data_IF_020201745896
#
_entry.id   IF_020201745896
#
_cell.length_a   1.000
_cell.length_b   1.000
_cell.length_c   1.000
_cell.angle_alpha   90.00
_cell.angle_beta   90.00
_cell.angle_gamma   90.00
#
_symmetry.space_group_name_H-M   'P 1'
#
loop_
_entity.id
_entity.type
_entity.pdbx_description
1 polymer ?
#
# COMPACT_ATOMS: atom_id res chain seq x y z
N UNK A 1 9.58 -2.28 6.51
CA UNK A 1 8.69 -2.42 5.07
C UNK A 1 9.82 -2.75 3.63
N UNK A 2 9.31 -3.71 2.57
CA UNK A 2 10.43 -3.56 1.41
C UNK A 2 8.94 -2.59 0.79
N UNK A 3 9.86 -1.47 0.38
CA UNK A 3 9.44 -0.48 -0.43
C UNK A 3 9.30 -1.37 -2.10
N UNK A 4 8.29 -1.44 -2.59
CA UNK A 4 7.95 -1.88 -4.32
C UNK A 4 7.98 -0.91 -5.16
N UNK A 5 8.75 -0.29 -5.65
CA UNK A 5 8.42 1.26 -6.97
C UNK A 5 8.25 0.42 -8.28
N UNK A 6 6.73 0.70 -8.76
CA UNK A 6 6.60 0.24 -9.89
C UNK A 6 7.13 0.47 -10.99
N UNK A 7 8.27 1.61 -11.03
CA UNK A 7 9.15 2.20 -11.74
C UNK A 7 10.06 1.42 -12.06
N UNK A 8 10.44 0.42 -11.15
CA UNK A 8 11.91 -0.02 -11.32
C UNK A 8 11.88 -1.42 -10.70
N UNK A 9 10.30 -2.30 -10.89
CA UNK A 9 10.03 -3.38 -10.70
C UNK A 9 9.22 -3.97 -12.37
N UNK A 10 9.68 -4.72 -12.12
CA UNK A 10 9.25 -6.12 -13.05
C UNK A 10 8.33 -7.55 -12.72
N UNK A 11 6.96 -7.75 -12.89
CA UNK A 11 6.92 -8.74 -12.21
C UNK A 11 7.01 -9.66 -13.57
N UNK A 12 7.19 -11.04 -12.83
CA UNK A 12 7.49 -12.19 -13.41
C UNK A 12 6.20 -12.74 -12.99
N UNK A 13 5.43 -13.58 -14.00
CA UNK A 13 4.35 -14.23 -13.77
C UNK A 13 3.97 -16.05 -14.53
N UNK A 14 4.13 -16.58 -14.11
CA UNK A 14 3.82 -18.18 -14.82
C UNK A 14 2.90 -17.60 -16.11
N UNK A 15 3.34 -17.97 -17.13
CA UNK A 15 2.08 -18.02 -18.21
C UNK A 15 1.25 -18.90 -18.22
N UNK A 16 1.38 -20.26 -17.86
CA UNK A 16 0.35 -20.91 -17.73
C UNK A 16 -0.58 -20.62 -17.01
N UNK A 17 -0.60 -20.81 -15.60
CA UNK A 17 -1.16 -19.69 -14.34
C UNK A 17 -2.07 -18.92 -15.29
N UNK A 18 -1.05 -17.29 -15.80
CA UNK A 18 -1.81 -16.47 -15.81
C UNK A 18 -3.20 -16.78 -17.11
N UNK A 19 -2.39 -17.64 -18.28
CA UNK A 19 -3.87 -18.03 -19.12
C UNK A 19 -4.86 -19.30 -18.75
N UNK A 20 -4.38 -19.79 -18.12
CA UNK A 20 -5.24 -20.71 -17.38
C UNK A 20 -6.21 -19.34 -16.60
N UNK A 21 -5.43 -18.72 -15.71
CA UNK A 21 -6.68 -17.51 -15.00
C UNK A 21 -7.65 -16.69 -16.11
N UNK A 22 -6.99 -16.40 -17.28
CA UNK A 22 -7.71 -15.56 -18.18
C UNK A 22 -8.78 -16.86 -18.74
N UNK A 23 -8.55 -17.85 -19.09
CA UNK A 23 -9.45 -18.92 -19.89
C UNK A 23 -10.86 -19.35 -18.70
N UNK A 24 -10.12 -19.19 -17.44
CA UNK A 24 -11.14 -19.40 -16.35
C UNK A 24 -12.56 -18.20 -16.25
N UNK A 25 -12.64 -17.32 -17.15
CA UNK A 25 -13.58 -15.97 -16.73
C UNK A 25 -13.73 -15.72 -15.69
N UNK A 26 -13.50 -16.06 -14.60
CA UNK A 26 -13.16 -15.23 -13.45
C UNK A 26 -12.15 -14.00 -12.95
N UNK A 27 -12.89 -13.36 -11.95
CA UNK A 27 -12.28 -12.26 -11.84
C UNK A 27 -11.12 -12.81 -10.76
N UNK A 28 -9.80 -12.30 -11.26
CA UNK A 28 -8.31 -12.41 -10.71
C UNK A 28 -7.93 -11.53 -10.51
N UNK A 29 -6.10 -11.59 -9.35
CA UNK A 29 -5.21 -10.49 -9.61
C UNK A 29 -3.88 -11.22 -9.79
N UNK A 30 -2.67 -10.08 -9.96
CA UNK A 30 -1.50 -10.41 -10.07
C UNK A 30 -1.25 -9.81 -8.49
N UNK A 31 -0.30 -10.90 -7.72
CA UNK A 31 -0.01 -9.74 -6.51
C UNK A 31 1.26 -9.27 -6.98
N UNK A 32 1.73 -8.56 -6.11
CA UNK A 32 3.63 -7.63 -6.18
C UNK A 32 4.76 -8.77 -6.33
N UNK A 33 4.38 -10.03 -6.08
CA UNK A 33 4.89 -11.71 -5.98
C UNK A 33 4.96 -12.10 -8.04
N UNK A 34 4.11 -11.62 -8.32
CA UNK A 34 4.03 -12.49 -9.38
C UNK A 34 2.70 -13.44 -9.55
N UNK A 35 2.15 -13.73 -8.27
CA UNK A 35 1.53 -15.04 -7.88
C UNK A 35 -0.26 -14.79 -8.89
N UNK A 36 -0.80 -15.70 -9.24
CA UNK A 36 -2.57 -15.29 -9.58
C UNK A 36 -3.20 -16.02 -8.42
N UNK A 37 -3.67 -15.07 -8.27
CA UNK A 37 -4.98 -15.36 -7.01
C UNK A 37 -6.47 -14.65 -7.67
N UNK A 38 -7.38 -15.37 -7.28
CA UNK A 38 -9.00 -15.36 -7.84
C UNK A 38 -9.63 -14.63 -6.43
N UNK A 39 -10.41 -13.88 -6.74
CA UNK A 39 -11.12 -12.91 -5.64
C UNK A 39 -12.31 -13.58 -4.65
N UNK A 40 -12.30 -13.91 -3.21
CA UNK A 40 -12.37 -12.67 -2.64
C UNK A 40 -10.45 -12.60 -2.22
N UNK A 41 -9.86 -11.15 -2.64
CA UNK A 41 -8.70 -11.41 -2.17
C UNK A 41 -8.36 -11.37 -0.58
N UNK A 42 -7.64 -12.08 -0.29
CA UNK A 42 -6.82 -11.67 1.30
C UNK A 42 -6.69 -10.51 1.64
N UNK A 43 -7.16 -9.58 2.95
CA UNK A 43 -6.21 -8.69 3.64
C UNK A 43 -5.02 -8.09 3.11
N UNK A 44 -4.71 -7.14 3.21
CA UNK A 44 -3.42 -6.77 2.78
C UNK A 44 -2.81 -7.60 1.84
N UNK A 45 -3.36 -7.82 0.91
CA UNK A 45 -2.64 -8.20 -0.06
C UNK A 45 -2.44 -7.40 -1.53
N UNK A 46 -1.14 -6.72 -1.51
CA UNK A 46 -0.78 -5.98 -2.35
C UNK A 46 -0.94 -6.63 -3.98
N UNK A 47 -1.61 -5.82 -4.70
CA UNK A 47 -1.85 -6.26 -6.09
C UNK A 47 -1.55 -5.24 -7.27
N UNK A 48 -0.61 -6.24 -8.37
CA UNK A 48 -0.45 -4.97 -9.33
C UNK A 48 -1.35 -5.20 -10.94
N UNK A 49 -2.28 -6.14 -10.53
CA UNK A 49 -3.58 -6.10 -11.64
C UNK A 49 -4.35 -6.68 -10.50
N UNK A 50 -5.82 -6.16 -11.18
CA UNK A 50 -7.13 -6.88 -10.75
C UNK A 50 -8.31 -6.91 -12.26
N UNK A 51 -9.06 -8.03 -12.82
CA UNK A 51 -9.86 -7.84 -13.30
C UNK A 51 -10.39 -9.19 -13.91
N UNK A 52 -11.08 -9.30 -14.97
CA UNK A 52 -11.92 -10.11 -15.63
C UNK A 52 -11.69 -10.03 -17.48
N UNK A 53 -10.98 -11.35 -17.81
CA UNK A 53 -11.42 -11.42 -19.40
C UNK A 53 -12.95 -11.92 -19.46
N UNK A 54 -13.67 -10.93 -20.38
CA UNK A 54 -15.10 -10.89 -20.77
C UNK A 54 -14.49 -10.94 -22.66
N UNK A 55 -14.23 -12.82 -23.35
CA UNK A 55 -14.48 -12.72 -24.42
C UNK A 55 -15.36 -12.06 -25.18
N UNK A 56 -15.40 -11.21 -26.48
CA UNK A 56 -15.79 -10.62 -27.19
C UNK A 56 -16.46 -11.76 -28.22
N UNK A 57 -18.13 -11.24 -28.48
CA UNK A 57 -18.91 -12.63 -28.84
C UNK A 57 -18.28 -12.89 -30.43
N UNK A 58 -17.79 -13.73 -30.80
CA UNK A 58 -17.21 -14.17 -32.64
C UNK A 58 -18.17 -13.86 -33.31
N UNK A 59 -17.60 -12.49 -34.07
CA UNK A 59 -18.38 -12.67 -35.71
C UNK A 59 -18.17 -13.66 -36.15
N UNK A 60 -19.49 -13.96 -36.74
CA UNK A 60 -19.56 -14.78 -38.07
C UNK A 60 -18.81 -14.11 -39.44
N UNK A 61 -18.25 -13.13 -39.36
CA UNK A 61 -17.59 -12.48 -40.40
C UNK A 61 -16.36 -11.77 -40.60
N UNK A 62 -15.41 -12.06 -39.10
CA UNK A 62 -13.91 -12.32 -38.95
C UNK A 62 -12.96 -13.39 -38.87
N UNK A 63 -12.29 -13.42 -39.24
CA UNK A 63 -11.43 -14.68 -38.38
C UNK A 63 -10.87 -14.26 -36.93
N UNK A 64 -11.10 -15.10 -36.00
CA UNK A 64 -11.10 -15.13 -34.84
C UNK A 64 -9.41 -14.63 -34.38
N UNK A 65 -8.91 -12.97 -34.23
CA UNK A 65 -7.74 -12.72 -33.77
C UNK A 65 -7.59 -13.39 -32.29
N UNK A 66 -6.60 -13.70 -32.03
CA UNK A 66 -6.39 -14.33 -30.47
C UNK A 66 -6.16 -12.88 -29.93
N UNK A 67 -6.92 -12.85 -28.74
CA UNK A 67 -6.66 -11.44 -27.70
C UNK A 67 -5.08 -11.83 -27.57
N UNK A 68 -4.01 -10.47 -27.14
CA UNK A 68 -3.08 -10.70 -26.82
C UNK A 68 -3.33 -10.10 -25.17
N UNK A 69 -2.20 -10.46 -24.37
CA UNK A 69 -2.32 -10.01 -22.53
C UNK A 69 -2.48 -9.06 -22.78
N UNK A 70 -1.57 -8.06 -23.62
CA UNK A 70 -1.66 -6.91 -23.74
C UNK A 70 -3.09 -6.20 -24.02
N UNK A 71 -4.19 -6.40 -24.51
CA UNK A 71 -5.49 -6.95 -24.55
C UNK A 71 -6.27 -7.08 -23.57
N UNK A 72 -6.01 -8.11 -22.29
CA UNK A 72 -6.28 -8.48 -21.44
C UNK A 72 -6.28 -7.71 -20.50
N UNK A 73 -4.63 -7.36 -20.36
CA UNK A 73 -4.35 -6.39 -18.67
C UNK A 73 -4.85 -5.36 -19.11
N UNK A 74 -4.20 -4.84 -20.23
CA UNK A 74 -5.06 -3.27 -20.94
C UNK A 74 -3.34 -2.58 -21.43
N UNK A 75 -3.86 -1.37 -21.63
CA UNK A 75 -2.98 -0.68 -22.87
C UNK A 75 -2.29 -0.04 -22.04
N UNK A 76 -2.09 0.36 -20.50
CA UNK A 76 -1.24 0.60 -19.26
C UNK A 76 -0.29 -0.56 -19.46
N UNK A 77 -0.28 -1.73 -19.48
CA UNK A 77 0.88 -2.57 -18.64
C UNK A 77 1.73 -2.72 -20.05
N UNK A 78 2.85 -2.90 -20.11
CA UNK A 78 3.91 -3.42 -20.76
C UNK A 78 4.19 -4.84 -20.75
N UNK A 79 4.10 -5.65 -21.63
CA UNK A 79 4.38 -7.13 -21.34
C UNK A 79 5.28 -7.34 -22.29
N UNK A 80 5.97 -8.49 -21.90
CA UNK A 80 7.06 -8.91 -22.69
C UNK A 80 7.02 -10.66 -22.18
N UNK A 81 6.51 -11.41 -23.44
CA UNK A 81 6.06 -12.72 -23.46
C UNK A 81 7.47 -13.64 -23.53
N UNK A 82 7.79 -14.91 -22.86
CA UNK A 82 9.10 -15.67 -23.33
C UNK A 82 8.30 -17.35 -23.48
N UNK A 83 8.38 -17.97 -23.16
CA UNK A 83 7.92 -19.40 -23.44
C UNK A 83 7.39 -19.62 -22.17
N UNK A 84 7.94 -20.00 -20.82
CA UNK A 84 7.31 -20.34 -19.98
C UNK A 84 6.62 -18.96 -19.02
N UNK A 85 7.26 -17.76 -19.18
CA UNK A 85 7.00 -16.24 -17.95
C UNK A 85 6.20 -15.09 -19.01
N UNK A 86 5.97 -14.57 -17.97
CA UNK A 86 5.50 -13.14 -18.34
C UNK A 86 5.58 -12.16 -17.76
N UNK A 87 6.50 -11.23 -18.55
CA UNK A 87 7.05 -10.06 -17.85
C UNK A 87 6.18 -8.80 -17.77
N UNK A 88 5.75 -8.02 -16.78
CA UNK A 88 4.78 -7.05 -16.62
C UNK A 88 5.35 -5.73 -15.99
N UNK A 89 5.78 -4.75 -16.40
CA UNK A 89 5.55 -3.32 -16.46
C UNK A 89 4.39 -2.92 -16.18
N UNK A 90 3.92 -2.05 -14.38
CA UNK A 90 2.44 -1.84 -14.17
C UNK A 90 2.32 -0.83 -13.72
N UNK A 91 3.58 0.17 -13.88
CA UNK A 91 3.91 2.15 -13.27
C UNK A 91 2.21 2.71 -14.27
N UNK A 92 2.45 2.64 -15.89
CA UNK A 92 1.69 3.12 -15.79
C UNK A 92 0.17 2.82 -15.69
N UNK A 93 -0.37 2.42 -14.73
CA UNK A 93 -1.72 1.86 -14.83
C UNK A 93 -1.77 2.33 -12.92
N UNK A 94 -0.64 3.16 -12.15
CA UNK A 94 -0.63 3.20 -11.02
C UNK A 94 -2.02 3.95 -10.31
N UNK A 95 -2.89 4.55 -11.36
CA UNK A 95 -4.10 5.12 -11.26
C UNK A 95 -5.27 4.50 -10.83
N UNK A 96 -5.24 3.16 -11.68
CA UNK A 96 -6.14 1.99 -11.52
C UNK A 96 -5.99 0.89 -10.38
N UNK A 97 -4.31 1.29 -9.88
CA UNK A 97 -3.93 0.54 -8.93
C UNK A 97 -4.04 1.36 -7.62
N UNK A 98 -4.04 2.08 -7.27
CA UNK A 98 -4.66 2.98 -5.96
C UNK A 98 -5.94 2.12 -5.79
N UNK A 99 -7.03 2.57 -7.08
CA UNK A 99 -8.46 2.31 -6.65
C UNK A 99 -8.64 0.73 -6.19
N UNK A 100 -8.09 -0.48 -7.21
CA UNK A 100 -7.61 -1.49 -6.52
C UNK A 100 -7.41 -1.89 -5.54
N UNK A 101 -6.30 -1.22 -4.70
CA UNK A 101 -5.58 -1.84 -3.59
C UNK A 101 -5.96 -1.10 -2.29
N UNK A 102 -6.55 0.40 -2.61
CA UNK A 102 -6.74 1.23 -1.26
C UNK A 102 -7.50 0.60 -0.16
N UNK A 103 -8.87 -0.02 -0.82
CA UNK A 103 -9.61 -0.97 0.03
C UNK A 103 -9.07 -2.14 1.40
N UNK A 104 -7.52 -2.55 0.81
CA UNK A 104 -6.68 -3.18 1.58
C UNK A 104 -5.30 -2.78 2.26
N UNK A 105 -5.25 -1.71 2.08
CA UNK A 105 -3.89 -0.77 2.32
C UNK A 105 -4.24 -0.50 4.02
N UNK A 106 -3.13 -0.17 4.85
CA UNK A 106 -2.85 -0.11 6.09
C UNK A 106 -3.09 1.51 5.86
N UNK A 107 -2.45 2.36 5.29
CA UNK A 107 -2.69 3.46 5.02
C UNK A 107 -2.09 4.04 3.63
N UNK A 108 -3.22 5.33 3.22
CA UNK A 108 -2.75 5.92 1.67
C UNK A 108 -1.83 7.01 2.09
N UNK A 109 -0.70 6.71 1.37
CA UNK A 109 -0.04 8.16 1.10
C UNK A 109 0.09 8.24 -0.63
N UNK A 110 -0.76 8.32 -0.87
CA UNK A 110 -1.30 8.97 -2.27
C UNK A 110 -1.22 10.66 -3.20
N UNK A 111 -1.88 11.08 -1.78
CA UNK A 111 -2.55 12.81 -1.92
C UNK A 111 -1.13 13.63 -1.58
N UNK A 112 -0.97 15.00 -2.29
CA UNK A 112 -0.40 15.68 -1.97
C UNK A 112 -0.69 16.18 -0.18
N UNK A 113 -1.59 15.94 0.07
CA UNK A 113 -2.12 16.39 1.56
C UNK A 113 -1.41 15.89 2.67
N UNK A 114 -0.42 14.82 2.64
CA UNK A 114 0.09 13.83 3.14
C UNK A 114 -0.56 12.38 3.47
N UNK A 115 -0.32 11.91 4.44
CA UNK A 115 -0.45 10.40 5.18
C UNK A 115 -2.21 10.70 5.25
N UNK A 116 -3.04 10.00 4.99
CA UNK A 116 -4.18 9.67 5.47
C UNK A 116 -3.87 8.69 6.59
N UNK A 117 -5.57 8.70 7.48
CA UNK A 117 -6.11 7.48 8.44
C UNK A 117 -5.73 6.34 8.72
N UNK A 118 -4.93 5.82 9.29
CA UNK A 118 -4.44 4.25 9.32
C UNK A 118 -6.03 3.42 9.24
N UNK A 119 -6.36 2.11 8.51
CA UNK A 119 -7.25 1.23 8.43
C UNK A 119 -7.37 0.62 9.92
N UNK A 120 -6.45 0.74 10.38
CA UNK A 120 -6.14 -0.16 11.59
C UNK A 120 -7.24 1.03 12.84
N UNK A 121 -7.58 0.92 13.74
CA UNK A 121 -8.43 1.85 14.23
C UNK A 121 -7.78 1.54 15.66
N UNK A 122 -6.17 0.75 16.14
CA UNK A 122 -5.90 1.16 17.46
C UNK A 122 -4.68 2.26 16.57
N UNK A 123 -4.18 1.65 15.90
CA UNK A 123 -3.11 2.54 15.16
C UNK A 123 -3.53 4.09 14.88
N UNK A 124 -4.73 4.31 14.59
CA UNK A 124 -5.69 5.27 14.37
C UNK A 124 -5.81 5.95 15.35
N UNK A 125 -6.30 5.65 16.69
CA UNK A 125 -5.65 6.21 17.72
C UNK A 125 -4.59 6.68 18.53
N UNK A 126 -3.64 5.99 18.29
CA UNK A 126 -2.40 5.89 18.65
C UNK A 126 -2.10 7.51 17.88
N UNK A 127 -2.33 7.56 16.61
CA UNK A 127 -2.44 8.61 15.56
C UNK A 127 -2.52 9.78 16.08
N UNK A 128 -4.23 9.86 16.50
CA UNK A 128 -4.97 10.89 17.45
C UNK A 128 -4.10 11.57 18.34
N UNK A 129 -3.74 10.80 19.75
CA UNK A 129 -3.39 11.37 20.92
C UNK A 129 -1.53 11.77 20.39
N UNK A 130 -1.19 11.54 19.34
CA UNK A 130 0.18 11.61 19.14
C UNK A 130 0.34 12.69 18.89
N UNK A 131 -1.02 13.38 17.66
CA UNK A 131 -0.82 14.65 17.21
C UNK A 131 -0.61 15.87 18.05
N UNK A 132 -0.91 15.76 19.55
CA UNK A 132 -1.58 16.14 20.57
C UNK A 132 0.21 16.50 20.94
N UNK A 133 1.37 15.81 21.17
CA UNK A 133 2.17 15.83 20.98
C UNK A 133 3.23 16.62 19.69
N UNK A 134 2.67 16.97 18.58
CA UNK A 134 3.32 17.13 17.40
C UNK A 134 3.74 15.94 16.31
N UNK A 135 3.81 14.57 17.08
CA UNK A 135 3.84 13.59 16.47
C UNK A 135 3.22 13.85 14.93
N UNK A 136 4.00 13.57 13.92
CA UNK A 136 2.99 13.62 12.45
C UNK A 136 2.31 12.05 11.85
N UNK A 137 1.50 12.18 11.27
CA UNK A 137 1.30 10.33 10.63
C UNK A 137 2.48 9.96 9.80
N UNK A 138 3.48 10.82 9.11
CA UNK A 138 4.70 11.27 8.25
C UNK A 138 5.87 10.64 9.34
N UNK A 139 5.67 10.94 10.55
CA UNK A 139 6.84 10.14 11.77
C UNK A 139 6.06 8.98 11.37
N UNK A 140 5.37 8.81 12.03
CA UNK A 140 4.60 7.24 12.43
C UNK A 140 5.00 6.22 11.03
N UNK A 141 4.10 7.04 10.05
CA UNK A 141 4.68 5.84 8.77
C UNK A 141 6.26 5.42 8.49
N UNK A 142 7.16 6.53 8.52
CA UNK A 142 8.18 6.33 8.32
C UNK A 142 9.23 5.29 9.24
N UNK A 143 8.43 5.71 10.54
CA UNK A 143 8.89 4.41 11.86
C UNK A 143 8.36 2.67 11.27
N UNK A 144 7.17 3.09 11.17
CA UNK A 144 6.42 1.67 10.36
C UNK A 144 7.04 1.23 9.71
N UNK A 145 7.66 1.46 8.26
CA UNK A 145 8.62 1.57 7.04
C UNK A 145 9.76 1.18 7.32
N UNK A 146 10.42 1.86 8.37
CA UNK A 146 11.37 1.40 9.10
C UNK A 146 11.64 -0.01 9.54
N UNK A 147 10.82 -0.30 10.51
CA UNK A 147 10.54 -1.33 11.24
C UNK A 147 9.77 -2.77 11.62
N UNK A 148 8.31 -2.59 11.18
CA UNK A 148 7.79 -3.27 10.14
C UNK A 148 7.74 -4.02 9.40
N UNK A 149 7.39 -5.47 8.74
CA UNK A 149 7.81 -6.02 8.03
C UNK A 149 6.37 -5.73 6.68
N UNK A 150 6.41 -6.11 6.21
CA UNK A 150 5.28 -5.83 4.84
C UNK A 150 5.59 -4.87 3.42
N UNK A 151 4.89 -4.39 2.75
CA UNK A 151 5.09 -3.69 1.57
C UNK A 151 4.27 -2.45 1.04
N UNK A 152 5.53 -1.77 0.72
CA UNK A 152 5.16 0.12 0.50
C UNK A 152 4.93 -0.59 -1.08
N UNK A 153 3.63 -0.49 -1.48
CA UNK A 153 3.47 -0.31 -2.95
C UNK A 153 3.55 1.33 -3.80
N UNK A 154 4.26 1.41 -4.41
CA UNK A 154 4.87 2.96 -4.89
C UNK A 154 4.73 3.33 -5.82
N UNK A 155 4.88 3.99 -6.86
CA UNK A 155 5.29 5.26 -7.69
C UNK A 155 6.58 6.17 -6.67
N UNK A 156 7.93 6.15 -7.49
CA UNK A 156 8.85 7.32 -6.64
C UNK A 156 9.43 6.98 -8.04
N UNK A 157 10.41 8.51 -8.13
CA UNK A 157 10.64 9.20 -9.50
C UNK A 157 11.84 10.69 -8.50
N UNK A 158 13.19 10.26 -8.18
CA UNK A 158 14.11 11.76 -8.25
C UNK A 158 13.73 12.48 -9.06
N UNK A 159 14.08 12.26 -10.39
CA UNK A 159 14.56 13.17 -11.32
C UNK A 159 13.06 13.26 -12.59
N UNK A 160 13.32 14.31 -13.44
CA UNK A 160 13.42 15.72 -13.28
C UNK A 160 12.84 16.34 -12.11
N UNK A 161 11.80 15.71 -10.90
CA UNK A 161 10.92 16.64 -10.07
C UNK A 161 10.82 15.18 -9.06
N UNK A 162 11.10 15.43 -7.69
CA UNK A 162 10.62 14.37 -7.18
C UNK A 162 9.14 14.21 -6.64
N UNK A 163 8.81 12.64 -7.06
CA UNK A 163 7.24 12.59 -7.11
C UNK A 163 7.43 11.06 -6.48
N UNK A 164 6.33 11.13 -5.18
CA UNK A 164 6.35 10.29 -4.54
C UNK A 164 4.13 9.93 -4.82
N UNK A 165 4.05 8.18 -4.61
CA UNK A 165 2.78 8.09 -4.12
C UNK A 165 2.57 7.01 -3.97
N UNK A 166 2.22 6.42 -2.54
CA UNK A 166 2.36 5.11 -2.02
C UNK A 166 1.15 4.87 -1.26
N UNK A 167 1.12 3.50 -1.46
CA UNK A 167 0.00 2.83 -0.38
C UNK A 167 1.11 1.65 0.34
N UNK A 168 0.69 1.60 1.79
CA UNK A 168 1.52 0.75 3.05
C UNK A 168 0.64 -0.43 2.79
N UNK A 169 1.33 -1.80 3.26
CA UNK A 169 0.74 -3.16 3.73
C UNK A 169 1.74 -3.30 4.83
N UNK A 170 1.26 -2.84 6.12
CA UNK A 170 1.61 -3.89 7.36
C UNK A 170 1.26 -5.38 7.31
N UNK A 171 2.20 -5.97 7.36
CA UNK A 171 1.87 -7.51 7.70
C UNK A 171 1.11 -8.08 9.35
N UNK A 172 2.01 -7.07 10.20
CA UNK A 172 1.64 -7.53 11.29
C UNK A 172 1.06 -5.78 11.52
N UNK A 173 -0.17 -6.04 12.42
CA UNK A 173 -0.95 -5.00 13.30
C UNK A 173 -0.74 -4.83 14.16
N UNK A 174 -0.64 -5.81 15.07
CA UNK A 174 0.18 -5.97 16.24
C UNK A 174 1.25 -5.56 16.79
N UNK A 175 2.39 -6.11 15.80
CA UNK A 175 3.88 -5.91 16.07
C UNK A 175 3.68 -4.00 15.66
N UNK A 176 3.06 -3.47 15.03
CA UNK A 176 3.38 -2.04 14.61
C UNK A 176 2.27 -1.05 15.61
N UNK A 177 1.72 -1.80 16.15
CA UNK A 177 0.81 -0.82 17.22
C UNK A 177 1.89 -1.02 18.44
N UNK A 178 2.55 -2.25 18.73
CA UNK A 178 3.68 -1.94 19.91
C UNK A 178 4.35 -1.23 19.69
N UNK A 179 5.28 -1.07 18.25
CA UNK A 179 6.18 0.28 18.19
C UNK A 179 5.60 1.35 18.24
N UNK A 180 4.86 1.66 17.28
CA UNK A 180 4.08 3.01 17.22
C UNK A 180 4.14 3.64 19.09
N UNK A 181 3.32 2.54 19.84
CA UNK A 181 3.15 2.79 21.14
C UNK A 181 4.46 3.60 21.81
N UNK A 182 5.11 2.77 21.87
CA UNK A 182 6.44 2.28 22.13
C UNK A 182 7.12 3.81 22.14
N UNK A 183 7.38 3.82 20.84
CA UNK A 183 8.49 5.31 19.97
C UNK A 183 7.33 6.53 21.01
N UNK A 184 6.04 6.77 20.59
CA UNK A 184 4.85 7.76 20.96
C UNK A 184 5.14 7.70 22.51
N UNK A 185 5.44 6.66 23.30
CA UNK A 185 5.62 6.84 24.78
C UNK A 185 7.38 7.75 25.26
N UNK A 186 7.42 6.97 24.43
CA UNK A 186 9.41 7.45 24.09
C UNK A 186 9.61 9.07 23.72
N UNK A 187 8.68 9.48 22.77
CA UNK A 187 8.64 10.67 22.30
C UNK A 187 8.08 12.02 23.31
N UNK A 188 7.01 11.14 24.24
CA UNK A 188 5.63 12.13 24.89
C UNK A 188 6.91 12.40 26.56
N UNK A 189 6.97 11.34 26.85
CA UNK A 189 7.69 11.25 28.44
C UNK A 189 9.05 12.46 28.03
N UNK A 190 9.98 12.40 27.17
CA UNK A 190 10.82 13.45 26.74
C UNK A 190 10.58 14.89 26.61
N UNK A 191 9.29 14.79 25.86
CA UNK A 191 8.62 16.40 25.72
C UNK A 191 8.20 16.69 26.53
N UNK A 192 7.56 15.45 27.81
CA UNK A 192 6.93 16.42 29.32
C UNK A 192 8.23 17.06 30.08
N UNK A 193 9.38 15.96 29.51
CA UNK A 193 10.55 16.45 30.84
C UNK A 193 11.60 17.69 30.43
N UNK A 194 11.26 17.91 28.83
CA UNK A 194 12.52 19.04 28.18
C UNK A 194 12.06 19.92 27.89
N UNK A 195 10.45 20.18 27.06
CA UNK A 195 9.94 21.17 26.11
C UNK A 195 9.63 21.65 27.37
N UNK A 196 9.41 23.55 27.71
CA UNK A 196 8.90 24.06 28.74
C UNK A 196 7.33 24.04 28.23
N UNK A 197 6.87 24.04 26.86
CA UNK A 197 5.04 24.07 26.45
C UNK A 197 4.72 22.99 26.63
N UNK A 198 5.26 21.62 27.18
CA UNK A 198 4.66 20.32 27.42
C UNK A 198 5.06 20.01 28.67
N UNK A 199 5.61 20.44 29.56
CA UNK A 199 5.64 20.12 30.87
C UNK A 199 4.06 20.17 31.65
N UNK A 200 5.04 19.20 32.43
CA UNK A 200 3.47 18.62 33.39
C UNK A 200 2.31 19.10 33.64
N UNK A 201 3.05 20.67 34.59
CA UNK A 201 2.26 21.71 34.37
C UNK A 201 1.12 22.34 33.85
N UNK A 202 1.46 22.41 32.47
CA UNK A 202 1.43 22.95 31.41
C UNK A 202 0.69 22.75 30.39
N UNK A 203 0.24 21.50 30.51
CA UNK A 203 -0.87 20.38 29.75
C UNK A 203 -2.47 20.51 30.04
N UNK A 204 -2.49 20.87 28.44
CA UNK A 204 -4.10 20.96 27.82
C UNK A 204 -4.93 19.23 28.46
N UNK A 205 -6.31 19.60 28.50
CA UNK A 205 -7.09 18.65 28.87
C UNK A 205 -6.86 17.22 27.98
N UNK A 206 -6.27 17.49 26.71
CA UNK A 206 -6.33 16.88 25.21
C UNK A 206 -4.90 16.23 25.16
N UNK A 207 -3.74 17.12 25.82
CA UNK A 207 -2.29 16.37 26.16
C UNK A 207 -2.38 15.61 27.22
N UNK A 208 -2.61 16.18 28.69
CA UNK A 208 -2.91 15.02 29.44
C UNK A 208 -3.56 14.08 29.28
N UNK A 209 -4.65 13.97 28.73
CA UNK A 209 -5.48 12.78 27.88
C UNK A 209 -4.81 11.86 27.60
N UNK A 210 -3.79 12.60 26.83
CA UNK A 210 -2.91 11.72 25.58
C UNK A 210 -1.80 11.07 26.28
N UNK A 211 -1.19 11.97 27.14
CA UNK A 211 0.30 11.50 27.89
C UNK A 211 -0.43 10.46 28.86
N UNK A 212 -1.41 9.98 29.49
CA UNK A 212 -1.96 9.08 29.99
C UNK A 212 -2.18 7.73 29.10
N UNK A 213 -2.94 8.34 28.31
CA UNK A 213 -2.89 6.92 27.06
C UNK A 213 -2.04 6.34 26.51
N UNK A 214 -0.36 7.14 26.46
CA UNK A 214 0.91 6.54 26.04
C UNK A 214 1.54 6.01 27.60
N UNK A 215 0.68 6.51 28.65
CA UNK A 215 1.47 6.24 30.36
C UNK A 215 2.83 6.89 30.43
N UNK A 216 2.81 8.05 29.97
CA UNK A 216 4.08 9.13 30.08
C UNK A 216 3.70 9.89 31.09
N UNK A 217 2.85 9.95 32.21
CA UNK A 217 2.74 10.76 33.45
C UNK A 217 3.08 10.32 34.84
#
# INVERSE_FOLDING_TARGET
MKKFNLFKEIIIVDKQELLSAVNSQKEFAITTKGEIVFTPLADKTAVIYVGQHIPKPASSLSLPKPTTLAEILGQNYQIVEDEERVLIKAFSNWQNLIAANVIRASYDDTTGDGVGEFSNKELETMGWHATEFNITYRELVELIEERCEGILLCIEQEEPQYQFSGLGFIEDDEQAQEIVFEYCQQRVKKMIAEDELYAKDNLSDDEEEAAQFFKAL
#
